data_IF_063483655307
#
_entry.id   IF_063483655307
#
_cell.length_a   1.000
_cell.length_b   1.000
_cell.length_c   1.000
_cell.angle_alpha   90.00
_cell.angle_beta   90.00
_cell.angle_gamma   90.00
#
_symmetry.space_group_name_H-M   'P 1'
#
loop_
_entity.id
_entity.type
_entity.pdbx_description
1 polymer ?
#
# COMPACT_ATOMS: atom_id res chain seq x y z
N UNK A 1 -19.70 -11.96 -56.04
CA UNK A 1 -20.77 -11.95 -55.16
C UNK A 1 -20.64 -12.55 -53.83
N UNK A 2 -20.80 -11.58 -53.03
CA UNK A 2 -20.81 -11.91 -51.62
C UNK A 2 -19.33 -11.78 -50.75
N UNK A 3 -18.58 -10.76 -50.72
CA UNK A 3 -18.05 -10.55 -49.79
C UNK A 3 -17.58 -8.70 -49.59
N UNK A 4 -18.62 -8.41 -49.69
CA UNK A 4 -18.58 -6.84 -49.26
C UNK A 4 -19.43 -6.25 -48.92
N UNK A 5 -20.19 -6.50 -47.63
CA UNK A 5 -21.31 -6.10 -47.10
C UNK A 5 -20.93 -6.20 -45.37
N UNK A 6 -19.68 -5.48 -44.73
CA UNK A 6 -19.96 -5.75 -43.32
C UNK A 6 -18.21 -4.43 -43.05
N UNK A 7 -18.58 -3.26 -43.29
CA UNK A 7 -17.81 -2.46 -43.26
C UNK A 7 -18.08 -0.60 -43.09
N UNK A 8 -19.66 -0.70 -43.09
CA UNK A 8 -20.21 0.84 -43.26
C UNK A 8 -20.85 0.72 -42.17
N UNK A 9 -21.05 0.74 -40.86
CA UNK A 9 -21.44 0.86 -39.71
C UNK A 9 -21.09 1.50 -38.49
N UNK A 10 -20.08 2.18 -38.66
CA UNK A 10 -19.30 2.67 -37.32
C UNK A 10 -18.75 4.49 -37.60
N UNK A 11 -19.47 4.86 -37.70
CA UNK A 11 -19.39 6.57 -38.10
C UNK A 11 -20.47 6.87 -37.68
N UNK A 12 -20.99 7.65 -36.25
CA UNK A 12 -21.81 8.61 -36.02
C UNK A 12 -22.44 8.48 -34.25
N UNK A 13 -21.34 8.79 -33.15
CA UNK A 13 -21.86 9.80 -32.22
C UNK A 13 -20.37 9.90 -31.58
N UNK A 14 -19.59 10.41 -32.01
CA UNK A 14 -18.96 11.32 -31.22
C UNK A 14 -19.40 13.16 -31.43
N UNK A 15 -20.30 12.91 -29.97
CA UNK A 15 -20.81 14.53 -29.35
C UNK A 15 -19.78 15.31 -28.77
N UNK A 16 -19.28 16.03 -29.24
CA UNK A 16 -18.77 16.74 -28.59
C UNK A 16 -18.51 17.68 -27.76
N UNK A 17 -17.94 16.84 -25.91
CA UNK A 17 -17.59 17.44 -25.10
C UNK A 17 -16.16 18.14 -25.36
N UNK A 18 -16.54 19.74 -25.82
CA UNK A 18 -15.66 20.25 -25.16
C UNK A 18 -15.24 20.67 -24.44
N UNK A 19 -14.44 20.17 -23.25
CA UNK A 19 -13.80 20.33 -21.94
C UNK A 19 -12.36 21.33 -22.45
N UNK A 20 -12.60 22.31 -21.80
CA UNK A 20 -11.96 23.77 -21.78
C UNK A 20 -10.70 23.28 -20.78
N UNK A 21 -9.75 22.63 -21.30
CA UNK A 21 -8.64 22.04 -20.82
C UNK A 21 -7.88 23.70 -20.51
N UNK A 22 -7.69 23.88 -19.40
CA UNK A 22 -6.80 25.57 -19.25
C UNK A 22 -5.14 24.68 -19.23
N UNK A 23 -4.93 24.59 -20.62
CA UNK A 23 -3.32 24.39 -20.87
C UNK A 23 -2.27 25.21 -20.01
N UNK A 24 -1.39 24.69 -19.12
CA UNK A 24 -0.30 25.30 -18.59
C UNK A 24 1.13 25.95 -19.63
N UNK A 25 1.23 27.35 -18.87
CA UNK A 25 2.22 27.69 -20.45
C UNK A 25 3.88 26.86 -20.36
N UNK A 26 3.97 26.36 -22.11
CA UNK A 26 4.82 25.64 -22.52
C UNK A 26 6.28 25.69 -21.82
N UNK A 27 6.71 26.97 -20.78
CA UNK A 27 8.09 27.51 -20.65
C UNK A 27 8.17 26.55 -19.28
N UNK A 28 7.50 25.64 -18.66
CA UNK A 28 7.86 24.71 -17.66
C UNK A 28 8.34 23.34 -17.45
N UNK A 29 9.18 23.32 -18.42
CA UNK A 29 9.62 21.76 -18.19
C UNK A 29 11.21 21.69 -18.24
N UNK A 30 11.78 21.63 -16.92
CA UNK A 30 13.08 20.77 -16.59
C UNK A 30 12.73 20.75 -15.06
N UNK A 31 13.51 19.73 -14.36
CA UNK A 31 13.60 19.87 -12.67
C UNK A 31 12.90 19.35 -11.84
N UNK A 32 12.80 18.04 -11.62
CA UNK A 32 12.16 16.83 -10.36
C UNK A 32 13.13 17.54 -9.10
N UNK A 33 12.77 17.76 -7.86
CA UNK A 33 13.35 17.62 -6.99
C UNK A 33 12.70 17.27 -5.77
N UNK A 34 12.53 15.98 -5.04
CA UNK A 34 12.05 14.95 -4.25
C UNK A 34 11.99 15.64 -3.02
N UNK A 35 11.06 15.18 -2.12
CA UNK A 35 10.24 16.52 -1.13
C UNK A 35 10.89 16.00 -0.18
N UNK A 36 12.07 15.43 0.01
CA UNK A 36 12.93 15.00 0.83
C UNK A 36 14.09 15.88 0.67
N UNK A 37 14.43 16.36 -0.27
CA UNK A 37 15.25 17.68 -0.86
C UNK A 37 14.73 18.78 -0.52
N UNK A 38 13.19 19.13 -0.54
CA UNK A 38 12.86 19.80 -0.34
C UNK A 38 12.64 20.39 0.86
N UNK A 39 12.33 19.56 2.18
CA UNK A 39 11.87 19.94 3.20
C UNK A 39 13.33 20.33 3.78
N UNK A 40 14.79 20.08 3.19
CA UNK A 40 15.92 20.52 3.74
C UNK A 40 15.98 22.09 2.99
N UNK A 41 15.12 22.30 2.57
CA UNK A 41 15.33 23.68 1.32
C UNK A 41 14.75 24.43 1.90
N UNK A 42 13.30 24.07 2.94
CA UNK A 42 12.71 25.30 3.23
C UNK A 42 13.28 25.58 4.83
N UNK A 43 14.10 25.78 5.50
CA UNK A 43 14.65 25.86 6.84
C UNK A 43 15.62 27.09 5.81
N UNK A 44 15.73 27.71 4.78
CA UNK A 44 16.89 28.57 4.11
C UNK A 44 16.11 29.26 2.77
N UNK A 45 15.41 28.63 1.80
CA UNK A 45 14.76 29.37 1.16
C UNK A 45 13.17 29.24 0.79
N UNK A 46 12.33 29.36 0.84
CA UNK A 46 10.83 29.85 0.77
C UNK A 46 10.60 29.34 -0.56
N UNK A 47 10.48 27.89 -0.53
CA UNK A 47 9.88 27.13 -2.21
C UNK A 47 8.54 27.70 -2.22
N UNK A 48 8.16 28.34 -3.69
CA UNK A 48 6.88 29.15 -3.74
C UNK A 48 6.08 27.95 -3.49
N UNK A 49 4.73 28.31 -3.62
CA UNK A 49 3.69 27.41 -3.64
C UNK A 49 3.95 26.93 -5.38
N UNK A 50 4.04 27.42 -5.91
CA UNK A 50 3.76 26.95 -7.69
C UNK A 50 5.23 26.13 -7.83
N UNK A 51 5.94 25.55 -7.03
CA UNK A 51 7.31 24.46 -6.89
C UNK A 51 6.62 23.49 -6.28
N UNK A 52 5.61 23.72 -5.47
CA UNK A 52 5.18 22.40 -4.94
C UNK A 52 3.83 21.85 -5.46
N UNK A 53 3.19 23.03 -6.14
CA UNK A 53 2.08 21.93 -6.86
C UNK A 53 2.01 21.62 -8.61
N UNK A 54 3.95 21.81 -8.83
CA UNK A 54 4.03 21.84 -10.07
C UNK A 54 4.90 20.20 -9.80
N UNK A 55 5.12 20.20 -8.30
CA UNK A 55 5.54 18.76 -8.53
C UNK A 55 4.52 17.81 -7.84
N UNK A 56 3.34 18.09 -6.91
CA UNK A 56 2.45 17.19 -7.02
C UNK A 56 1.66 16.87 -8.12
N UNK A 57 1.55 17.90 -9.13
CA UNK A 57 1.38 17.23 -10.62
C UNK A 57 2.19 16.45 -11.27
N UNK A 58 3.71 16.62 -11.22
CA UNK A 58 4.73 15.32 -12.11
C UNK A 58 4.31 14.40 -10.87
N UNK A 59 4.42 14.15 -9.75
CA UNK A 59 4.27 12.53 -9.20
C UNK A 59 2.08 11.98 -9.29
N UNK A 60 1.81 12.73 -9.73
CA UNK A 60 0.23 12.20 -9.67
C UNK A 60 0.61 11.52 -11.08
N UNK A 61 1.32 11.94 -11.97
CA UNK A 61 1.10 11.35 -13.91
C UNK A 61 2.36 10.26 -13.23
N UNK A 62 3.79 10.44 -12.50
CA UNK A 62 4.23 8.97 -12.31
C UNK A 62 3.12 7.98 -11.53
N UNK A 63 2.43 7.99 -10.53
CA UNK A 63 1.22 7.22 -10.21
C UNK A 63 0.82 6.50 -10.94
N UNK A 64 -0.14 7.65 -12.36
CA UNK A 64 -0.71 7.23 -13.04
C UNK A 64 0.05 6.20 -14.17
N UNK A 65 1.47 6.68 -14.22
CA UNK A 65 2.31 5.50 -15.32
C UNK A 65 1.99 4.25 -14.40
N UNK A 66 2.69 4.47 -13.34
CA UNK A 66 3.33 2.65 -12.74
C UNK A 66 2.25 2.18 -12.22
N UNK A 67 0.96 2.72 -12.21
CA UNK A 67 -0.13 1.32 -11.71
C UNK A 67 -0.85 0.83 -13.19
N UNK A 68 -0.36 1.46 -14.75
CA UNK A 68 -0.66 0.33 -15.90
C UNK A 68 0.25 -0.66 -15.38
N UNK A 69 1.07 -0.77 -15.03
CA UNK A 69 2.17 -1.43 -15.24
C UNK A 69 1.96 -3.08 -13.86
N UNK A 70 0.78 -2.53 -12.69
CA UNK A 70 0.71 -3.26 -11.78
C UNK A 70 -0.14 -4.55 -12.01
N UNK A 71 0.14 -6.00 -11.64
CA UNK A 71 -0.61 -6.47 -12.49
C UNK A 71 -1.40 -7.28 -10.98
N UNK A 72 -1.53 -7.24 -10.13
CA UNK A 72 -2.02 -7.55 -8.81
C UNK A 72 -2.73 -6.49 -7.93
N UNK A 73 -3.28 -7.03 -7.21
CA UNK A 73 -4.55 -5.42 -6.30
C UNK A 73 -4.33 -4.24 -7.42
N UNK A 74 -4.73 -4.62 -8.88
CA UNK A 74 -4.54 -3.95 -9.76
C UNK A 74 -6.09 -2.81 -9.56
N UNK A 75 -6.86 -2.69 -9.33
CA UNK A 75 -7.84 -2.14 -8.44
C UNK A 75 -7.75 -1.18 -7.61
N UNK A 76 -7.07 -1.97 -6.85
CA UNK A 76 -6.91 -0.42 -5.54
C UNK A 76 -5.64 0.26 -5.99
N UNK A 77 -4.56 -0.15 -6.65
CA UNK A 77 -3.80 0.80 -7.36
C UNK A 77 -4.25 1.92 -8.45
N UNK A 78 -5.16 0.99 -9.11
CA UNK A 78 -6.07 2.50 -9.96
C UNK A 78 -6.75 3.27 -9.50
N UNK A 79 -7.57 3.23 -8.56
CA UNK A 79 -8.20 3.47 -7.51
C UNK A 79 -7.31 4.83 -6.76
N UNK A 80 -6.10 4.49 -6.42
CA UNK A 80 -5.18 5.11 -6.42
C UNK A 80 -4.90 6.30 -6.91
N UNK A 81 -4.24 5.61 -8.20
CA UNK A 81 -4.48 6.46 -9.05
C UNK A 81 -4.82 7.49 -9.88
N UNK A 82 -6.71 7.32 -9.85
CA UNK A 82 -7.44 8.26 -10.23
C UNK A 82 -7.38 9.23 -9.35
N UNK A 83 -7.91 8.73 -8.06
CA UNK A 83 -7.52 9.67 -6.94
C UNK A 83 -6.32 10.83 -6.93
N UNK A 84 -5.30 10.26 -7.25
CA UNK A 84 -4.03 11.45 -7.87
C UNK A 84 -4.67 12.23 -8.56
N UNK A 85 -4.87 11.33 -9.63
CA UNK A 85 -4.97 12.62 -10.35
C UNK A 85 -6.32 13.77 -10.74
N UNK A 86 -7.09 13.22 -9.66
CA UNK A 86 -8.36 14.16 -9.48
C UNK A 86 -7.74 15.13 -8.70
N UNK A 87 -6.60 14.50 -7.70
CA UNK A 87 -5.97 15.45 -6.72
C UNK A 87 -4.83 16.84 -7.99
N UNK A 88 -4.68 16.05 -8.93
CA UNK A 88 -3.71 16.74 -9.51
C UNK A 88 -4.40 17.95 -10.66
N UNK A 89 -5.37 17.77 -11.10
CA UNK A 89 -6.27 18.54 -11.40
C UNK A 89 -7.27 19.47 -11.11
N UNK A 90 -7.51 19.50 -9.48
CA UNK A 90 -7.94 20.51 -8.41
C UNK A 90 -6.46 21.15 -8.03
N UNK A 91 -5.25 20.89 -8.08
CA UNK A 91 -4.12 21.48 -7.70
C UNK A 91 -3.66 22.66 -9.34
N UNK A 92 -3.75 22.08 -9.98
CA UNK A 92 -3.51 22.52 -11.29
C UNK A 92 -4.74 23.74 -11.54
N UNK A 93 -5.95 23.82 -11.40
CA UNK A 93 -6.71 24.69 -11.47
C UNK A 93 -6.33 25.98 -9.88
N UNK A 94 -6.57 25.36 -8.67
CA UNK A 94 -5.55 26.35 -7.61
C UNK A 94 -4.58 26.81 -8.20
N UNK A 95 -3.09 26.06 -8.86
CA UNK A 95 -2.54 27.11 -9.81
C UNK A 95 -2.16 28.34 -10.69
N UNK A 96 -3.47 28.24 -11.24
CA UNK A 96 -3.76 29.21 -12.26
C UNK A 96 -4.65 30.15 -11.61
N UNK A 97 -5.74 30.08 -10.55
CA UNK A 97 -6.26 30.98 -9.71
C UNK A 97 -4.95 31.70 -8.98
N UNK A 98 -4.13 31.20 -8.40
CA UNK A 98 -3.34 32.16 -8.06
C UNK A 98 -2.34 32.69 -8.75
N UNK A 99 -2.27 32.61 -10.01
CA UNK A 99 -1.32 33.26 -10.96
C UNK A 99 -2.48 34.43 -11.35
N UNK A 100 -3.73 33.82 -11.42
CA UNK A 100 -4.57 34.69 -11.86
C UNK A 100 -4.68 36.23 -11.10
N UNK A 101 -4.82 35.80 -9.41
CA UNK A 101 -5.10 36.57 -8.91
C UNK A 101 -4.03 37.95 -8.42
N UNK A 102 -2.40 37.67 -8.79
CA UNK A 102 -1.47 38.20 -9.65
C UNK A 102 -1.43 39.19 -8.53
N UNK A 103 -1.34 40.43 -8.32
CA UNK A 103 -0.84 41.39 -7.18
C UNK A 103 -1.76 41.41 -5.98
N UNK A 104 -2.84 40.84 -6.26
CA UNK A 104 -4.33 40.95 -4.71
C UNK A 104 -3.36 39.57 -4.20
N UNK A 105 -2.87 39.00 -4.15
CA UNK A 105 -2.35 37.53 -3.21
C UNK A 105 -1.41 38.68 -2.06
N UNK A 106 -0.67 39.81 -2.42
CA UNK A 106 -0.30 40.57 -1.76
C UNK A 106 -0.70 40.97 -0.64
N UNK A 107 -1.97 40.90 -0.53
CA UNK A 107 -2.93 41.52 1.01
C UNK A 107 -2.72 39.85 1.35
N UNK A 108 -3.04 39.04 1.52
CA UNK A 108 -2.76 37.94 2.19
C UNK A 108 -1.76 37.73 2.84
N UNK A 109 -1.85 37.73 4.20
CA UNK A 109 -0.81 37.93 5.74
C UNK A 109 -0.23 36.51 5.06
N UNK A 110 1.34 36.76 5.61
CA UNK A 110 2.73 35.73 5.53
C UNK A 110 2.12 34.53 6.33
N UNK A 111 0.94 34.87 7.35
CA UNK A 111 0.86 33.34 7.99
C UNK A 111 0.14 32.48 7.22
N UNK A 112 -0.95 33.60 6.83
CA UNK A 112 -2.37 32.99 5.81
C UNK A 112 -1.12 32.36 4.48
N UNK A 113 -0.45 32.73 3.94
CA UNK A 113 0.92 32.14 2.95
C UNK A 113 1.29 30.84 3.61
N UNK A 114 2.35 30.81 4.89
CA UNK A 114 2.81 30.06 5.42
C UNK A 114 1.78 28.58 5.81
N UNK A 115 0.22 28.52 6.13
CA UNK A 115 -0.40 28.07 6.03
C UNK A 115 -0.87 27.20 5.45
N UNK A 116 -0.81 27.99 4.05
CA UNK A 116 -1.34 27.01 2.17
C UNK A 116 0.06 26.46 2.05
N UNK A 117 1.18 26.89 2.28
CA UNK A 117 2.35 26.15 1.51
C UNK A 117 2.45 25.06 2.91
N UNK A 118 2.40 24.78 3.79
CA UNK A 118 2.30 24.14 5.05
C UNK A 118 1.25 22.50 4.45
N UNK A 119 -0.04 22.79 4.18
CA UNK A 119 -0.90 22.25 3.53
C UNK A 119 -0.41 21.30 2.69
N UNK A 120 -0.05 22.58 1.18
CA UNK A 120 0.63 21.58 0.04
C UNK A 120 1.70 20.77 0.26
N UNK A 121 2.48 21.57 1.48
CA UNK A 121 3.80 20.05 1.64
C UNK A 121 3.56 18.62 1.97
N UNK A 122 2.31 18.90 2.95
CA UNK A 122 1.42 17.73 3.37
C UNK A 122 1.13 16.97 2.60
N UNK A 123 0.12 17.85 1.49
CA UNK A 123 0.03 16.96 -0.23
C UNK A 123 0.48 16.31 -0.62
N UNK A 124 1.74 17.04 -0.92
CA UNK A 124 2.96 16.44 -1.23
C UNK A 124 3.74 15.35 -1.12
N UNK A 125 3.52 15.36 0.26
CA UNK A 125 4.51 14.19 1.48
C UNK A 125 3.24 13.02 1.06
N UNK A 126 1.89 13.11 0.84
CA UNK A 126 0.65 11.87 0.83
C UNK A 126 1.01 11.69 -0.48
N UNK A 127 1.07 12.28 -1.65
CA UNK A 127 1.57 11.94 -3.05
C UNK A 127 3.12 11.44 -3.09
N UNK A 128 3.63 11.76 -2.57
CA UNK A 128 5.40 10.82 -2.76
C UNK A 128 4.68 8.98 -1.68
N UNK A 129 3.60 9.39 -0.65
CA UNK A 129 3.90 7.77 -0.40
C UNK A 129 2.86 6.90 -1.31
N UNK A 130 1.90 7.62 -1.46
CA UNK A 130 1.32 6.93 -2.47
C UNK A 130 2.05 6.55 -3.95
N UNK A 131 2.67 7.18 -4.35
CA UNK A 131 4.14 6.23 -5.62
C UNK A 131 4.73 5.88 -4.72
N UNK A 132 5.61 5.37 -3.96
CA UNK A 132 6.89 4.83 -3.16
C UNK A 132 5.31 3.32 -3.13
N UNK A 133 4.47 3.51 -2.79
CA UNK A 133 3.62 2.20 -2.56
C UNK A 133 3.03 1.64 -3.61
N UNK A 134 2.49 2.39 -4.45
CA UNK A 134 2.27 1.90 -5.88
C UNK A 134 4.02 1.48 -6.58
N UNK A 135 4.83 1.66 -6.40
CA UNK A 135 6.40 1.21 -6.98
C UNK A 135 6.79 -0.27 -6.31
N UNK A 136 6.45 0.15 -4.56
CA UNK A 136 6.62 -1.22 -3.72
C UNK A 136 6.51 -2.34 -4.29
N UNK A 137 4.60 -1.99 -4.60
CA UNK A 137 3.62 -3.09 -4.94
C UNK A 137 3.08 -3.32 -6.48
N UNK A 138 4.38 -2.61 -7.33
CA UNK A 138 3.80 -2.83 -8.69
C UNK A 138 5.11 -2.72 -9.47
N UNK A 139 6.14 -2.36 -8.92
CA UNK A 139 7.17 -2.94 -9.72
C UNK A 139 7.61 -4.02 -10.63
N UNK A 140 8.48 -4.21 -11.68
CA UNK A 140 8.22 -5.23 -12.67
C UNK A 140 9.15 -6.41 -12.63
N UNK A 141 10.38 -6.18 -11.28
CA UNK A 141 10.89 -7.03 -11.27
C UNK A 141 10.71 -8.19 -10.70
N UNK A 142 9.72 -8.80 -10.37
CA UNK A 142 9.06 -9.90 -9.26
C UNK A 142 8.93 -11.03 -10.16
N UNK A 143 9.80 -12.15 -9.50
CA UNK A 143 9.78 -13.60 -9.59
C UNK A 143 8.21 -14.14 -8.78
N UNK A 144 7.84 -14.78 -9.16
CA UNK A 144 6.61 -15.72 -9.03
C UNK A 144 6.57 -15.81 -7.16
N UNK A 145 7.51 -15.54 -6.41
CA UNK A 145 7.42 -16.07 -4.91
C UNK A 145 6.94 -14.63 -4.38
N UNK A 146 7.36 -13.38 -5.32
CA UNK A 146 6.75 -12.15 -5.07
C UNK A 146 5.42 -11.75 -5.05
N UNK A 147 5.05 -12.47 -6.01
CA UNK A 147 3.35 -12.36 -6.24
C UNK A 147 2.44 -13.43 -5.23
N UNK A 148 2.85 -14.60 -4.60
CA UNK A 148 2.56 -15.25 -3.68
C UNK A 148 2.59 -14.55 -2.28
N UNK A 149 4.11 -13.64 -1.88
CA UNK A 149 4.41 -12.70 -0.69
C UNK A 149 3.26 -11.11 -0.99
N UNK A 150 2.91 -11.16 -2.08
CA UNK A 150 1.75 -10.00 -2.08
C UNK A 150 0.35 -10.74 -1.76
N UNK A 151 0.00 -11.76 -2.38
CA UNK A 151 -0.98 -12.34 -2.08
C UNK A 151 -1.38 -12.45 -0.09
N UNK A 152 -0.12 -13.25 0.09
CA UNK A 152 0.27 -13.54 1.44
C UNK A 152 0.01 -12.21 2.56
N UNK A 153 0.32 -11.09 1.94
CA UNK A 153 0.83 -10.35 2.67
C UNK A 153 -0.46 -9.17 1.85
N UNK A 154 -1.86 -9.57 1.61
CA UNK A 154 -2.39 -8.31 1.11
C UNK A 154 -3.17 -7.64 2.29
N UNK A 155 -3.24 -8.20 3.57
CA UNK A 155 -3.99 -7.46 4.37
C UNK A 155 -2.86 -6.14 4.80
N UNK A 156 -1.02 -6.35 4.99
CA UNK A 156 -0.61 -5.09 5.06
C UNK A 156 -0.27 -4.16 3.89
N UNK A 157 -0.60 -4.66 2.52
CA UNK A 157 -1.05 -4.19 1.69
C UNK A 157 -1.96 -3.68 1.70
N UNK A 158 -3.09 -3.62 2.16
CA UNK A 158 -4.36 -2.88 2.05
C UNK A 158 -4.78 -2.02 2.96
N UNK A 159 -3.72 -2.58 4.65
CA UNK A 159 -3.86 -1.38 5.33
C UNK A 159 -3.00 -0.03 5.46
N UNK A 160 -1.85 -0.89 4.23
CA UNK A 160 -0.89 0.88 4.09
C UNK A 160 -1.69 1.75 2.97
N UNK A 161 -2.32 1.05 1.97
CA UNK A 161 -3.09 1.97 1.29
C UNK A 161 -4.24 2.74 1.92
N UNK A 162 -5.25 1.58 2.69
CA UNK A 162 -5.99 2.45 3.67
C UNK A 162 -5.68 3.66 4.21
N UNK A 163 -4.41 4.01 5.02
CA UNK A 163 -3.86 4.74 5.94
C UNK A 163 -3.18 5.42 4.36
N UNK A 164 -2.76 5.65 3.61
CA UNK A 164 -2.36 6.37 2.84
C UNK A 164 -3.75 7.36 1.55
N UNK A 165 -4.82 7.00 2.03
CA UNK A 165 -6.23 7.35 1.46
C UNK A 165 -6.11 8.10 2.56
N UNK A 166 -6.66 7.63 3.43
CA UNK A 166 -6.86 8.72 4.85
C UNK A 166 -6.04 9.68 5.16
N UNK A 167 -4.72 9.31 4.72
CA UNK A 167 -3.95 10.76 4.62
C UNK A 167 -4.06 11.73 3.59
N UNK A 168 -4.23 11.11 2.46
CA UNK A 168 -5.21 11.90 1.37
C UNK A 168 -6.13 12.65 1.72
N UNK A 169 -6.93 12.09 1.91
CA UNK A 169 -8.56 12.91 2.54
C UNK A 169 -7.91 13.49 3.07
N UNK A 170 -7.48 13.48 4.45
CA UNK A 170 -7.05 14.46 5.55
C UNK A 170 -6.29 15.46 4.93
N UNK A 171 -5.62 15.16 4.68
CA UNK A 171 -5.18 16.73 3.61
C UNK A 171 -5.81 17.66 2.57
N UNK A 172 -6.87 16.56 1.53
CA UNK A 172 -7.77 17.35 1.05
C UNK A 172 -9.02 18.26 2.19
N UNK A 173 -9.46 18.00 2.97
CA UNK A 173 -10.24 18.21 4.01
C UNK A 173 -9.40 19.58 4.84
N UNK A 174 -7.90 19.15 5.41
CA UNK A 174 -7.24 20.42 5.59
C UNK A 174 -7.48 21.83 4.47
N UNK A 175 -7.10 21.27 3.53
CA UNK A 175 -7.03 22.09 2.29
C UNK A 175 -8.46 22.77 2.22
N UNK A 176 -9.35 22.40 2.13
CA UNK A 176 -11.14 22.30 2.23
C UNK A 176 -11.09 23.73 3.94
N UNK A 177 -10.93 23.22 4.44
CA UNK A 177 -10.81 24.00 5.75
C UNK A 177 -10.23 25.71 5.92
N UNK A 178 -9.12 25.87 4.96
CA UNK A 178 -8.59 26.46 4.81
C UNK A 178 -9.11 27.80 4.42
N UNK A 179 -9.13 28.93 5.19
CA UNK A 179 -9.65 30.37 4.99
C UNK A 179 -9.12 31.03 3.29
N UNK A 180 -7.71 30.56 3.34
CA UNK A 180 -7.20 31.42 2.32
C UNK A 180 -7.93 30.35 0.92
N UNK A 181 -7.46 28.96 0.96
CA UNK A 181 -8.22 28.06 0.10
C UNK A 181 -9.67 28.26 -0.01
N UNK A 182 -10.66 28.99 0.96
CA UNK A 182 -12.02 28.73 0.63
C UNK A 182 -12.29 30.49 -0.58
N UNK A 183 -11.09 31.39 -0.40
CA UNK A 183 -11.53 32.28 -0.88
C UNK A 183 -11.11 32.02 -2.50
N UNK A 184 -10.65 31.11 -3.31
CA UNK A 184 -10.27 30.64 -4.56
C UNK A 184 -10.93 29.57 -4.86
N UNK A 185 -11.40 28.18 -3.91
CA UNK A 185 -12.03 27.04 -3.75
C UNK A 185 -13.52 27.45 -4.02
N UNK A 186 -14.13 27.87 -3.57
CA UNK A 186 -15.79 28.51 -3.79
C UNK A 186 -16.01 27.89 -5.46
N UNK A 187 -14.93 28.55 -6.21
CA UNK A 187 -15.09 27.87 -7.32
C UNK A 187 -14.07 26.77 -8.08
N UNK A 188 -13.67 25.96 -7.28
CA UNK A 188 -12.91 24.50 -7.23
C UNK A 188 -13.52 23.48 -6.85
N UNK A 189 -14.62 22.66 -7.36
CA UNK A 189 -14.66 21.55 -6.99
C UNK A 189 -13.75 20.38 -6.75
N UNK A 190 -13.06 20.38 -5.34
CA UNK A 190 -12.36 19.20 -4.60
C UNK A 190 -12.68 18.03 -5.06
N UNK A 191 -12.46 17.00 -5.11
CA UNK A 191 -13.01 15.22 -5.16
C UNK A 191 -13.30 15.21 -3.52
N UNK A 192 -14.62 14.37 -3.59
CA UNK A 192 -15.20 14.04 -1.89
C UNK A 192 -14.29 12.81 -1.59
N UNK A 193 -14.21 13.15 -0.38
CA UNK A 193 -13.13 12.41 0.48
C UNK A 193 -13.68 11.31 0.90
N UNK A 194 -14.83 11.68 1.23
CA UNK A 194 -15.85 10.52 1.67
C UNK A 194 -16.28 9.53 0.63
N UNK A 195 -16.27 9.35 -0.47
CA UNK A 195 -16.01 8.47 -1.18
C UNK A 195 -15.12 7.18 -1.32
N UNK A 196 -14.25 8.08 -0.57
CA UNK A 196 -13.16 6.86 -1.16
C UNK A 196 -13.09 5.99 -0.01
N UNK A 197 -13.14 6.27 0.90
CA UNK A 197 -13.50 4.96 2.11
C UNK A 197 -14.25 3.84 1.77
N UNK A 198 -15.82 3.99 1.58
CA UNK A 198 -16.33 3.10 1.47
C UNK A 198 -15.89 1.82 0.28
N UNK A 199 -15.43 2.57 -0.57
CA UNK A 199 -14.87 1.41 -2.16
C UNK A 199 -13.40 0.85 -1.45
N UNK A 200 -12.86 1.32 -0.32
CA UNK A 200 -11.41 0.00 -0.31
C UNK A 200 -11.61 -1.22 0.60
N UNK A 201 -12.58 -0.85 2.10
CA UNK A 201 -13.16 -1.98 2.42
C UNK A 201 -13.86 -3.23 1.41
N UNK A 202 -14.89 -2.91 0.59
CA UNK A 202 -14.96 -3.76 -0.32
C UNK A 202 -14.64 -4.50 -0.77
N UNK A 203 -13.17 -4.17 -1.47
CA UNK A 203 -12.51 -5.30 -2.34
C UNK A 203 -11.65 -5.83 -1.50
N UNK A 204 -11.28 -5.67 -0.01
CA UNK A 204 -10.25 -6.65 0.62
C UNK A 204 -10.88 -8.07 0.67
N UNK A 205 -12.16 -8.28 0.89
CA UNK A 205 -12.70 -9.58 0.78
C UNK A 205 -12.95 -10.15 -0.49
N UNK A 206 -13.03 -9.78 -1.43
CA UNK A 206 -12.51 -10.35 -2.54
C UNK A 206 -11.73 -11.32 -2.99
N UNK A 207 -10.39 -10.47 -2.66
CA UNK A 207 -8.88 -11.03 -2.86
C UNK A 207 -8.64 -12.23 -1.75
N UNK A 208 -9.19 -11.69 -0.57
CA UNK A 208 -8.87 -13.00 0.54
C UNK A 208 -9.45 -14.38 -0.16
N UNK A 209 -10.96 -14.46 -0.47
CA UNK A 209 -11.34 -15.59 -1.05
C UNK A 209 -10.97 -16.23 -2.11
N UNK A 210 -9.71 -15.79 -2.97
CA UNK A 210 -8.80 -16.50 -4.05
C UNK A 210 -7.60 -17.23 -3.86
N UNK A 211 -7.19 -16.27 -2.37
CA UNK A 211 -5.75 -17.03 -1.68
C UNK A 211 -6.03 -18.40 -1.70
N UNK A 212 -7.11 -19.23 -1.35
CA UNK A 212 -6.93 -20.42 -0.81
C UNK A 212 -7.23 -21.27 -2.19
N UNK A 213 -7.77 -20.84 -3.25
CA UNK A 213 -7.64 -21.48 -4.97
C UNK A 213 -6.57 -21.29 -5.25
N UNK A 214 -5.79 -20.35 -4.77
CA UNK A 214 -4.07 -19.83 -5.37
C UNK A 214 -3.48 -20.96 -4.87
N UNK A 215 -3.54 -20.99 -3.29
CA UNK A 215 -2.63 -22.02 -2.18
C UNK A 215 -2.90 -23.18 -3.13
N UNK A 216 -4.04 -23.65 -3.58
CA UNK A 216 -4.50 -25.15 -4.14
C UNK A 216 -3.49 -25.35 -5.48
N UNK A 217 -3.74 -24.26 -6.50
CA UNK A 217 -3.15 -24.51 -7.80
C UNK A 217 -1.50 -24.02 -7.57
N UNK A 218 -0.77 -24.09 -6.71
CA UNK A 218 -0.06 -24.07 -6.31
C UNK A 218 0.71 -25.57 -6.05
N UNK A 219 0.26 -26.19 -5.06
CA UNK A 219 0.31 -27.50 -4.63
C UNK A 219 0.43 -28.55 -5.43
N UNK A 220 -0.67 -28.28 -6.70
CA UNK A 220 -0.79 -28.96 -7.85
C UNK A 220 0.42 -28.71 -8.38
N UNK A 221 0.46 -27.52 -8.62
CA UNK A 221 1.76 -27.51 -9.78
C UNK A 221 3.31 -28.07 -9.43
N UNK A 222 3.28 -27.64 -7.95
CA UNK A 222 4.43 -28.42 -7.14
C UNK A 222 4.57 -29.97 -7.68
N UNK A 223 3.46 -30.86 -7.40
CA UNK A 223 3.15 -31.92 -7.67
C UNK A 223 3.89 -32.54 -9.06
N UNK A 224 3.11 -32.02 -9.58
CA UNK A 224 3.10 -31.87 -11.79
C UNK A 224 4.84 -31.97 -11.79
N UNK A 225 5.35 -30.83 -11.33
CA UNK A 225 6.68 -30.81 -11.05
C UNK A 225 7.70 -31.94 -10.50
N UNK A 226 7.67 -32.36 -9.37
CA UNK A 226 7.93 -33.26 -8.83
C UNK A 226 7.65 -35.01 -9.46
N UNK A 227 6.32 -35.09 -9.77
CA UNK A 227 6.36 -36.41 -10.93
C UNK A 227 7.13 -36.13 -12.51
N UNK A 228 7.34 -35.09 -12.77
CA UNK A 228 7.90 -34.70 -14.33
C UNK A 228 9.11 -35.45 -13.87
N UNK A 229 9.55 -34.78 -12.97
CA UNK A 229 11.28 -35.01 -12.19
C UNK A 229 11.44 -36.75 -12.06
N UNK A 230 10.47 -37.52 -10.74
CA UNK A 230 10.18 -38.66 -10.95
C UNK A 230 10.42 -39.47 -12.82
N UNK A 231 9.69 -39.04 -13.70
CA UNK A 231 10.22 -39.55 -14.44
C UNK A 231 11.53 -39.33 -15.54
N UNK A 232 11.77 -37.92 -15.08
CA UNK A 232 13.36 -38.37 -15.96
C UNK A 232 14.05 -39.17 -15.66
N UNK A 233 13.97 -39.68 -14.25
CA UNK A 233 15.12 -40.00 -13.07
C UNK A 233 14.43 -41.38 -13.56
N UNK A 234 13.37 -41.68 -13.96
CA UNK A 234 13.38 -43.51 -14.44
C UNK A 234 13.70 -43.55 -15.85
N UNK A 235 13.26 -42.37 -16.90
CA UNK A 235 14.29 -42.86 -18.62
C UNK A 235 15.31 -42.65 -18.45
N UNK A 236 16.37 -42.21 -16.99
CA UNK A 236 17.72 -41.98 -17.44
C UNK A 236 18.31 -43.23 -16.43
N UNK A 237 17.02 -44.03 -15.50
CA UNK A 237 18.13 -45.23 -15.29
C UNK A 237 17.81 -46.53 -16.17
N UNK A 238 16.12 -46.15 -17.04
CA UNK A 238 16.18 -47.19 -18.11
C UNK A 238 17.01 -47.19 -19.12
N UNK A 239 17.71 -46.10 -19.70
CA UNK A 239 18.63 -45.61 -20.68
C UNK A 239 19.66 -46.18 -20.07
N UNK A 240 20.47 -45.65 -19.02
CA UNK A 240 21.59 -46.79 -18.48
C UNK A 240 21.99 -47.89 -18.50
N UNK A 241 20.53 -48.93 -18.09
CA UNK A 241 20.32 -50.43 -17.71
C UNK A 241 20.52 -50.77 -19.35
N UNK A 242 19.68 -50.05 -20.36
CA UNK A 242 19.88 -50.13 -21.90
C UNK A 242 20.88 -50.23 -22.66
N UNK A 243 21.65 -49.06 -22.35
CA UNK A 243 23.09 -48.63 -22.98
C UNK A 243 24.23 -50.25 -22.01
N UNK A 244 23.67 -50.89 -21.05
CA UNK A 244 24.50 -51.45 -20.03
C UNK A 244 24.79 -53.17 -20.60
N UNK A 245 23.36 -53.07 -21.10
CA UNK A 245 22.65 -54.92 -21.50
C UNK A 245 23.34 -54.92 -22.86
N UNK A 246 23.75 -53.59 -23.51
CA UNK A 246 24.26 -53.39 -24.81
C UNK A 246 25.65 -53.84 -25.22
N UNK A 247 26.38 -53.86 -23.91
CA UNK A 247 28.04 -53.81 -23.88
C UNK A 247 28.57 -52.33 -23.73
N UNK A 248 28.20 -51.26 -24.10
CA UNK A 248 28.07 -50.49 -24.21
C UNK A 248 28.94 -49.43 -22.61
N UNK A 249 29.64 -49.88 -22.47
CA UNK A 249 31.00 -49.72 -21.10
C UNK A 249 31.75 -48.73 -21.58
N UNK A 250 31.31 -47.08 -21.90
CA UNK A 250 32.56 -46.29 -21.68
C UNK A 250 32.67 -45.52 -20.22
N UNK A 251 33.95 -45.28 -20.15
CA UNK A 251 33.86 -44.72 -18.81
C UNK A 251 33.53 -42.84 -19.21
N UNK A 252 33.62 -42.61 -20.63
CA UNK A 252 32.73 -41.03 -20.93
C UNK A 252 31.71 -40.79 -20.68
N UNK A 253 30.15 -42.40 -20.77
CA UNK A 253 29.19 -42.54 -20.52
C UNK A 253 28.69 -42.44 -18.80
N UNK A 254 29.50 -43.20 -18.24
CA UNK A 254 29.32 -42.84 -16.79
C UNK A 254 29.72 -42.07 -16.24
N UNK A 255 30.74 -41.25 -16.82
CA UNK A 255 31.15 -39.70 -16.21
C UNK A 255 29.89 -38.19 -16.48
N UNK A 256 29.45 -38.80 -17.81
CA UNK A 256 28.21 -37.87 -18.18
C UNK A 256 26.96 -38.30 -17.47
N UNK A 257 26.13 -39.51 -17.14
CA UNK A 257 25.05 -39.73 -15.84
C UNK A 257 25.65 -39.80 -14.99
N UNK A 258 27.14 -39.64 -14.27
CA UNK A 258 27.12 -38.76 -12.80
C UNK A 258 27.36 -37.68 -12.67
N UNK A 259 27.18 -37.01 -13.71
CA UNK A 259 27.02 -35.46 -14.15
C UNK A 259 25.56 -35.38 -14.00
N UNK A 260 24.99 -35.66 -14.85
CA UNK A 260 23.27 -35.44 -14.91
C UNK A 260 22.90 -36.02 -13.35
N UNK A 261 23.13 -36.89 -12.92
CA UNK A 261 22.44 -37.44 -11.65
C UNK A 261 23.04 -36.18 -10.59
N UNK A 262 23.96 -35.87 -10.35
CA UNK A 262 24.24 -35.05 -9.75
C UNK A 262 23.68 -33.06 -9.97
N UNK A 263 23.45 -33.33 -10.90
CA UNK A 263 22.56 -31.94 -11.20
C UNK A 263 21.05 -32.04 -10.92
N UNK A 264 20.57 -33.49 -11.09
CA UNK A 264 19.10 -33.78 -11.04
C UNK A 264 19.23 -33.32 -9.35
N UNK A 265 20.16 -34.31 -8.35
CA UNK A 265 20.11 -34.26 -7.05
C UNK A 265 20.22 -32.69 -6.45
N UNK A 266 20.61 -31.99 -7.42
CA UNK A 266 20.88 -30.34 -7.15
C UNK A 266 19.50 -29.61 -7.52
N UNK A 267 18.77 -29.69 -8.26
CA UNK A 267 17.60 -29.71 -9.06
C UNK A 267 16.48 -30.23 -7.94
N UNK A 268 16.56 -31.19 -7.02
CA UNK A 268 15.72 -32.43 -6.46
C UNK A 268 15.55 -31.02 -4.66
N UNK A 269 16.77 -31.69 -4.37
CA UNK A 269 17.10 -30.73 -3.23
C UNK A 269 16.71 -29.19 -3.17
N UNK A 270 16.87 -28.54 -4.15
CA UNK A 270 16.07 -26.70 -4.53
C UNK A 270 14.17 -26.50 -4.20
N UNK A 271 14.28 -27.97 -4.67
CA UNK A 271 12.72 -28.34 -4.98
C UNK A 271 12.45 -28.93 -3.34
N UNK A 272 13.08 -29.63 -2.89
CA UNK A 272 12.67 -29.83 -1.45
C UNK A 272 12.66 -28.55 -0.01
N UNK A 273 13.76 -27.97 -0.10
CA UNK A 273 14.34 -26.72 0.27
C UNK A 273 12.86 -25.65 -0.19
N UNK A 274 12.32 -25.54 -1.12
CA UNK A 274 11.19 -24.75 -1.59
C UNK A 274 10.23 -25.28 -1.13
N UNK A 275 9.62 -26.71 -0.83
CA UNK A 275 8.39 -27.62 -0.96
C UNK A 275 8.19 -27.00 0.53
N UNK A 276 9.65 -27.71 1.20
CA UNK A 276 9.80 -26.97 3.11
C UNK A 276 9.28 -25.50 3.23
N UNK A 277 10.34 -24.42 2.61
CA UNK A 277 10.22 -23.17 2.71
C UNK A 277 8.55 -23.24 2.69
N UNK A 278 7.64 -23.51 1.34
CA UNK A 278 5.67 -23.44 1.17
C UNK A 278 5.24 -24.25 3.06
N UNK A 279 5.68 -25.22 2.87
CA UNK A 279 4.79 -25.85 4.17
C UNK A 279 4.99 -25.34 4.82
N UNK A 280 6.43 -24.38 5.66
CA UNK A 280 6.55 -23.47 6.93
C UNK A 280 5.46 -22.34 6.82
N UNK A 281 5.96 -21.45 5.58
CA UNK A 281 4.82 -20.61 5.24
C UNK A 281 3.23 -20.99 5.64
N UNK A 282 3.25 -22.11 5.04
CA UNK A 282 2.00 -22.62 5.00
C UNK A 282 0.63 -22.95 6.76
N UNK A 283 2.26 -23.08 7.44
CA UNK A 283 1.76 -23.45 8.92
C UNK A 283 1.77 -22.35 9.04
N UNK A 284 2.88 -21.49 9.53
CA UNK A 284 2.76 -20.03 10.10
C UNK A 284 1.53 -18.98 9.50
N UNK A 285 0.75 -19.33 8.23
CA UNK A 285 -0.46 -18.84 7.77
C UNK A 285 -1.38 -19.25 8.61
N UNK A 286 -1.70 -20.47 8.84
CA UNK A 286 -2.33 -20.97 9.23
C UNK A 286 -2.70 -20.88 10.67
N UNK A 287 -1.44 -20.69 10.99
CA UNK A 287 -1.89 -20.38 12.68
C UNK A 287 -2.41 -18.65 12.87
N UNK A 288 -1.48 -18.05 11.71
CA UNK A 288 -2.16 -16.57 12.31
C UNK A 288 -3.52 -15.91 11.47
N UNK A 289 -4.33 -17.26 10.70
CA UNK A 289 -5.46 -17.13 10.06
C UNK A 289 -6.20 -17.54 11.48
N UNK A 290 -5.85 -18.90 12.15
CA UNK A 290 -6.12 -18.96 13.18
C UNK A 290 -6.52 -18.10 14.63
N UNK A 291 -5.35 -17.62 15.03
CA UNK A 291 -5.36 -16.31 16.00
C UNK A 291 -6.57 -15.58 15.35
N UNK A 292 -6.74 -14.62 14.37
CA UNK A 292 -7.76 -14.10 13.66
C UNK A 292 -9.11 -14.89 13.94
N UNK A 293 -9.65 -15.69 13.49
CA UNK A 293 -10.51 -16.65 13.82
C UNK A 293 -11.09 -16.39 14.86
N UNK A 294 -10.14 -16.82 15.98
CA UNK A 294 -10.34 -16.90 17.86
C UNK A 294 -10.26 -15.33 18.11
N UNK A 295 -9.88 -14.07 17.47
CA UNK A 295 -10.46 -12.83 17.73
C UNK A 295 -11.68 -12.59 17.42
N UNK A 296 -12.31 -12.66 16.10
CA UNK A 296 -13.16 -12.40 15.82
C UNK A 296 -14.39 -13.61 16.11
N UNK A 297 -14.19 -14.48 16.91
CA UNK A 297 -15.29 -15.35 17.80
C UNK A 297 -15.21 -14.70 19.25
N UNK A 298 -14.21 -14.61 19.91
CA UNK A 298 -13.94 -13.55 21.18
C UNK A 298 -15.27 -12.42 21.22
N UNK A 299 -15.23 -11.28 20.14
CA UNK A 299 -15.79 -10.31 19.59
C UNK A 299 -17.29 -10.59 19.51
N UNK A 300 -17.88 -12.20 19.69
CA UNK A 300 -19.33 -12.16 19.31
C UNK A 300 -20.05 -13.33 20.43
N UNK A 301 -19.10 -13.42 21.24
CA UNK A 301 -19.30 -14.01 22.47
C UNK A 301 -19.26 -13.20 23.93
N UNK A 302 -19.31 -12.25 24.25
CA UNK A 302 -19.61 -10.75 25.05
C UNK A 302 -20.89 -10.60 24.89
N UNK A 303 -21.95 -10.94 23.75
CA UNK A 303 -23.48 -10.74 23.27
C UNK A 303 -24.45 -11.56 24.22
N UNK A 304 -23.85 -12.24 25.38
CA UNK A 304 -25.35 -13.22 26.06
C UNK A 304 -25.30 -12.85 27.18
N UNK A 305 -25.85 -12.05 27.75
CA UNK A 305 -26.65 -11.52 29.12
C UNK A 305 -27.80 -10.50 28.45
N UNK A 306 -28.91 -11.03 28.37
CA UNK A 306 -29.99 -10.70 28.43
C UNK A 306 -30.64 -8.95 28.86
N UNK A 307 -31.09 -7.80 28.54
CA UNK A 307 -31.59 -6.83 28.90
C UNK A 307 -31.60 -5.83 27.53
N UNK A 308 -33.29 -6.13 27.14
CA UNK A 308 -33.67 -4.92 26.26
C UNK A 308 -33.35 -3.24 26.42
N UNK A 309 -32.72 -2.63 25.26
CA UNK A 309 -32.79 -1.13 25.69
C UNK A 309 -32.46 -0.84 24.54
N UNK A 310 -32.72 0.70 24.54
CA UNK A 310 -32.74 0.92 22.52
C UNK A 310 -31.56 1.70 22.03
N UNK A 311 -31.80 0.83 21.28
CA UNK A 311 -30.73 0.84 20.14
C UNK A 311 -30.06 2.33 19.82
N UNK A 312 -29.24 2.94 20.13
CA UNK A 312 -28.51 4.06 20.39
C UNK A 312 -27.36 3.53 19.10
N UNK A 313 -27.42 4.66 18.38
CA UNK A 313 -26.58 4.65 16.91
C UNK A 313 -25.08 5.09 17.24
N UNK A 314 -24.31 3.86 17.46
CA UNK A 314 -23.23 3.83 17.56
C UNK A 314 -22.41 4.35 16.62
N UNK A 315 -21.46 5.50 16.62
CA UNK A 315 -20.46 5.75 15.49
C UNK A 315 -20.08 7.35 15.93
N UNK A 316 -21.15 7.93 16.47
CA UNK A 316 -20.80 9.69 16.17
C UNK A 316 -20.72 10.55 17.09
N UNK A 317 -20.46 9.75 18.00
CA UNK A 317 -20.57 10.75 19.64
C UNK A 317 -19.33 10.77 20.60
N UNK A 318 -18.12 10.36 20.10
CA UNK A 318 -16.72 10.63 21.13
C UNK A 318 -15.54 10.65 20.32
N UNK A 319 -15.34 11.62 19.23
CA UNK A 319 -14.32 12.02 18.50
C UNK A 319 -14.31 13.82 18.51
N UNK A 320 -15.20 14.59 19.39
CA UNK A 320 -15.39 16.01 19.01
C UNK A 320 -14.89 16.47 20.62
N UNK A 321 -14.34 15.55 21.74
CA UNK A 321 -13.54 16.31 23.25
C UNK A 321 -13.12 15.18 23.71
N UNK A 322 -11.67 14.21 23.30
CA UNK A 322 -10.43 13.69 23.78
C UNK A 322 -9.33 14.74 24.10
N UNK A 323 -8.94 15.83 25.11
CA UNK A 323 -7.92 16.57 24.70
C UNK A 323 -6.75 15.48 24.55
N UNK A 324 -5.99 15.94 23.59
CA UNK A 324 -4.54 15.06 23.39
C UNK A 324 -3.90 15.06 24.74
N UNK A 325 -4.30 14.23 25.90
CA UNK A 325 -3.26 13.93 26.95
C UNK A 325 -2.07 13.88 26.70
N UNK A 326 -1.48 14.85 26.50
CA UNK A 326 -0.21 14.78 26.85
C UNK A 326 0.65 14.65 28.27
N UNK A 327 1.32 13.15 29.12
CA UNK A 327 1.87 12.78 30.05
C UNK A 327 3.46 12.99 29.64
N UNK A 328 3.82 13.68 30.77
CA UNK A 328 5.81 13.94 30.55
C UNK A 328 6.12 12.25 31.57
N UNK A 329 6.90 11.86 30.40
CA UNK A 329 7.26 10.43 31.22
C UNK A 329 8.01 10.47 32.51
N UNK A 330 8.58 11.67 32.79
CA UNK A 330 9.19 11.46 34.22
C UNK A 330 8.19 11.79 35.44
N UNK A 331 6.72 11.58 35.14
CA UNK A 331 5.01 11.75 36.05
C UNK A 331 4.61 9.95 35.83
N UNK A 332 5.64 9.19 35.25
CA UNK A 332 5.32 7.69 34.90
C UNK A 332 5.75 7.23 35.99
N UNK A 333 5.40 6.17 36.77
CA UNK A 333 5.98 5.20 37.67
C UNK A 333 5.94 3.52 37.02
N UNK A 334 6.68 3.38 36.67
CA UNK A 334 6.61 1.77 35.82
C UNK A 334 6.98 1.15 37.09
N UNK A 335 6.11 0.20 37.39
CA UNK A 335 6.46 -1.02 38.13
C UNK A 335 6.85 -2.03 37.58
N UNK A 336 6.47 -2.48 36.78
CA UNK A 336 7.09 -4.14 35.94
C UNK A 336 6.24 -4.66 34.98
N UNK A 337 7.18 -5.65 34.06
CA UNK A 337 6.65 -5.94 32.43
C UNK A 337 5.10 -7.02 32.71
N UNK A 338 4.38 -6.54 31.81
CA UNK A 338 2.96 -7.06 31.42
C UNK A 338 3.04 -8.12 30.76
N UNK A 339 4.18 -8.05 29.74
CA UNK A 339 4.07 -8.76 28.27
C UNK A 339 5.30 -8.35 27.53
N UNK A 340 5.49 -8.98 26.62
CA UNK A 340 6.02 -8.29 25.38
C UNK A 340 5.79 -9.10 24.25
N UNK A 341 5.90 -8.56 22.92
CA UNK A 341 5.15 -9.20 21.81
C UNK A 341 6.41 -8.51 20.46
N UNK A 342 5.64 -8.94 19.44
CA UNK A 342 6.35 -8.32 18.43
C UNK A 342 6.25 -6.98 18.02
N UNK A 343 5.22 -6.19 18.54
CA UNK A 343 5.50 -4.65 18.19
C UNK A 343 5.56 -4.05 19.52
N UNK A 344 6.62 -4.57 20.44
CA UNK A 344 7.19 -3.75 22.04
C UNK A 344 6.61 -4.74 22.97
N UNK A 345 7.18 -3.61 24.25
CA UNK A 345 6.78 -4.18 25.80
C UNK A 345 5.70 -3.83 26.26
N UNK A 346 5.07 -4.28 26.55
CA UNK A 346 3.76 -3.73 27.80
C UNK A 346 4.22 -3.52 29.31
N UNK A 347 4.68 -2.46 30.01
CA UNK A 347 4.82 -2.23 31.31
C UNK A 347 3.42 -1.83 32.21
N UNK A 348 3.03 -2.75 33.20
CA UNK A 348 2.32 -2.21 34.68
C UNK A 348 2.72 -0.43 35.53
N UNK A 349 1.83 0.58 35.41
CA UNK A 349 2.85 1.05 36.18
C UNK A 349 1.56 2.22 36.45
N UNK A 350 2.02 3.30 36.89
CA UNK A 350 1.28 4.39 37.86
C UNK A 350 1.22 5.65 37.63
N UNK A 351 0.15 6.74 37.27
CA UNK A 351 -0.13 8.18 36.62
C UNK A 351 -0.62 8.19 37.86
N UNK A 352 -0.71 9.43 38.89
CA UNK A 352 -1.53 10.50 39.69
C UNK A 352 -2.25 9.19 40.34
N UNK A 353 -1.14 8.00 41.08
CA UNK A 353 -2.36 7.23 41.62
C UNK A 353 -2.75 6.71 41.08
N UNK A 354 -3.86 6.36 39.91
CA UNK A 354 -3.97 5.79 39.03
C UNK A 354 -3.13 4.36 38.25
N UNK A 355 -3.66 3.38 38.32
CA UNK A 355 -2.64 2.17 37.51
C UNK A 355 -3.14 2.22 36.09
N UNK A 356 -1.77 2.37 35.19
CA UNK A 356 -2.71 2.54 34.00
C UNK A 356 -1.46 0.93 33.32
N UNK A 357 -1.41 1.36 32.16
CA UNK A 357 -0.40 -0.20 30.82
C UNK A 357 0.06 0.95 30.17
N UNK A 358 1.72 1.16 30.29
CA UNK A 358 2.54 1.58 29.02
C UNK A 358 2.71 0.72 28.14
N UNK A 359 2.83 1.05 26.90
CA UNK A 359 3.51 0.36 25.64
C UNK A 359 4.40 0.53 25.05
N UNK A 360 5.86 0.78 25.48
CA UNK A 360 7.43 0.85 24.46
C UNK A 360 6.36 -0.15 23.16
N UNK A 361 6.68 1.07 22.72
CA UNK A 361 6.78 0.39 20.92
C UNK A 361 8.45 0.85 20.54
N UNK A 362 8.87 -0.35 20.32
CA UNK A 362 10.35 -0.45 19.51
C UNK A 362 10.16 -0.10 18.11
N UNK A 363 9.91 1.15 17.55
CA UNK A 363 10.35 1.43 16.44
C UNK A 363 11.53 0.86 16.00
N UNK A 364 12.22 0.20 15.31
CA UNK A 364 13.62 0.03 14.53
C UNK A 364 14.06 0.94 13.85
N UNK A 365 14.31 1.67 14.14
CA UNK A 365 14.64 3.16 13.38
C UNK A 365 16.26 2.45 12.76
N UNK A 366 16.33 1.66 12.12
CA UNK A 366 17.65 1.15 11.05
C UNK A 366 17.85 2.46 10.20
N UNK A 367 17.40 3.26 10.30
CA UNK A 367 17.68 5.02 9.74
C UNK A 367 17.56 6.04 10.19
N UNK A 368 17.90 6.81 11.37
CA UNK A 368 17.76 8.21 11.32
C UNK A 368 16.83 8.39 12.52
N UNK A 369 16.52 8.76 13.85
CA UNK A 369 15.66 9.46 14.81
C UNK A 369 14.60 9.50 15.06
N UNK A 370 14.81 8.35 16.58
CA UNK A 370 13.40 8.19 17.24
C UNK A 370 13.02 9.12 18.13
N UNK A 371 11.56 9.27 17.61
CA UNK A 371 10.95 9.91 17.68
C UNK A 371 9.26 8.68 18.58
N UNK A 372 9.62 9.06 19.53
CA UNK A 372 8.96 8.30 20.83
C UNK A 372 6.79 8.72 21.04
N UNK A 373 6.36 8.07 20.58
CA UNK A 373 4.98 8.19 20.24
C UNK A 373 3.93 7.57 21.15
N UNK A 374 3.30 7.84 22.64
CA UNK A 374 2.65 7.46 23.34
C UNK A 374 0.91 6.86 23.20
N UNK A 375 0.42 6.13 23.00
CA UNK A 375 -1.04 5.98 23.60
C UNK A 375 -1.10 5.03 24.75
N UNK A 376 -1.85 6.17 25.68
CA UNK A 376 -2.36 5.71 26.76
C UNK A 376 -4.46 4.86 26.40
N UNK A 377 -4.22 4.27 27.34
CA UNK A 377 -5.90 3.67 27.38
C UNK A 377 -5.98 3.44 28.96
N UNK A 378 -7.14 4.08 29.31
CA UNK A 378 -7.76 4.04 30.89
C UNK A 378 -8.37 1.72 30.46
N UNK A 379 -8.20 1.54 31.55
CA UNK A 379 -8.64 0.25 32.27
C UNK A 379 -9.83 0.62 32.67
#
# INVERSE_FOLDING_TARGET
>A
MDVQMALDHAEGLHGQQQSSGAQLPSEFVSGFVPAAQLAGLVLGSAMSSFAVLKSVAHIAQEIYALHRCVKANHRVCSRLAERALSLQSAMSRFAARLHEAGPATKQLNEDNYRSLNTQLLRVLQAMERAHDLIQAWGGAKYTFFSKLKRALLSRHFHEEFVECNQQLSECLDDLRGDAVLQMFVSQISLPDSSSWQGEDHNDSYTDMQAVPAAIAAMAESQTELHSSLSSVHLNMHELKTGLEAHGVTTASLEKGFAQLELKLDKIESKLDLNASHVSQNLDDMKSELNKLRSFLQQSNSDGNTGGGGPRASKGQFLKDKMPSLSIPFMELRLMGEVGSGGFGTVFRGSWQGNEIAYKHILIDTSNKKSTERQVCRNS
#
